data_IF_003528269743
#
_entry.id   IF_003528269743
#
_cell.length_a   1.000
_cell.length_b   1.000
_cell.length_c   1.000
_cell.angle_alpha   90.00
_cell.angle_beta   90.00
_cell.angle_gamma   90.00
#
_symmetry.space_group_name_H-M   'P 1'
#
loop_
_entity.id
_entity.type
_entity.pdbx_description
1 polymer ?
#
# COMPACT_ATOMS: atom_id res chain seq x y z
N UNK A 1 18.87 11.56 -57.84
CA UNK A 1 20.20 10.62 -57.28
C UNK A 1 20.07 11.85 -55.66
N UNK A 2 20.79 12.46 -55.55
CA UNK A 2 20.41 13.44 -54.06
C UNK A 2 19.15 13.27 -53.69
N UNK A 3 18.13 13.55 -54.10
CA UNK A 3 16.77 14.07 -53.70
C UNK A 3 16.15 13.19 -52.92
N UNK A 4 16.49 11.44 -53.89
CA UNK A 4 15.84 10.40 -53.22
C UNK A 4 16.89 9.43 -52.34
N UNK A 5 18.17 10.76 -52.29
CA UNK A 5 18.69 9.60 -50.58
C UNK A 5 18.66 10.51 -49.68
N UNK A 6 18.15 11.50 -49.90
CA UNK A 6 17.81 12.20 -48.41
C UNK A 6 16.82 12.10 -48.62
N UNK A 7 15.90 11.85 -49.32
CA UNK A 7 14.50 11.73 -48.90
C UNK A 7 14.15 9.98 -48.04
N UNK A 8 14.85 9.18 -48.55
CA UNK A 8 15.31 7.54 -47.70
C UNK A 8 15.52 7.98 -46.59
N UNK A 9 17.07 8.53 -46.31
CA UNK A 9 17.14 9.17 -44.92
C UNK A 9 16.21 9.32 -44.72
N UNK A 10 15.76 10.53 -44.72
CA UNK A 10 14.56 11.17 -43.53
C UNK A 10 13.65 10.11 -43.50
N UNK A 11 12.57 9.35 -44.00
CA UNK A 11 11.97 8.31 -43.74
C UNK A 11 12.85 7.17 -42.72
N UNK A 12 14.25 6.49 -43.07
CA UNK A 12 14.48 6.06 -42.32
C UNK A 12 14.68 6.83 -40.83
N UNK A 13 15.47 7.99 -40.55
CA UNK A 13 15.30 8.61 -39.01
C UNK A 13 13.88 8.71 -38.57
N UNK A 14 13.05 8.97 -39.42
CA UNK A 14 11.34 9.28 -38.65
C UNK A 14 11.04 7.88 -38.66
N UNK A 15 11.15 6.39 -38.86
CA UNK A 15 11.31 5.34 -38.75
C UNK A 15 11.67 4.89 -37.51
N UNK A 16 12.79 5.08 -37.69
CA UNK A 16 13.24 5.42 -36.01
C UNK A 16 13.54 5.31 -34.81
N UNK A 17 12.99 6.88 -34.96
CA UNK A 17 12.55 7.91 -34.04
C UNK A 17 11.43 7.11 -33.31
N UNK A 18 10.67 6.64 -34.11
CA UNK A 18 9.19 6.08 -34.00
C UNK A 18 9.61 4.71 -33.07
N UNK A 19 10.40 3.31 -34.09
CA UNK A 19 10.01 2.40 -33.60
C UNK A 19 11.40 1.82 -32.57
N UNK A 20 12.55 2.65 -32.53
CA UNK A 20 13.81 2.30 -31.72
C UNK A 20 13.69 2.29 -30.17
N UNK A 21 14.55 1.60 -29.60
CA UNK A 21 14.47 1.62 -28.38
C UNK A 21 14.77 2.89 -27.54
N UNK A 22 14.79 3.70 -28.16
CA UNK A 22 15.30 5.01 -27.52
C UNK A 22 13.61 5.69 -27.90
N UNK A 23 13.00 5.64 -29.24
CA UNK A 23 12.14 5.85 -29.05
C UNK A 23 10.44 6.38 -28.51
N UNK A 24 9.84 7.33 -28.92
CA UNK A 24 8.71 7.89 -27.98
C UNK A 24 7.55 6.78 -27.29
N UNK A 25 7.12 5.74 -27.98
CA UNK A 25 6.90 4.57 -27.64
C UNK A 25 7.17 3.93 -26.16
N UNK A 26 8.89 3.85 -26.28
CA UNK A 26 9.56 3.53 -24.60
C UNK A 26 9.44 4.17 -23.88
N UNK A 27 9.26 5.50 -23.82
CA UNK A 27 9.19 6.69 -22.90
C UNK A 27 7.53 6.12 -22.58
N UNK A 28 6.92 6.29 -23.28
CA UNK A 28 5.32 6.22 -23.02
C UNK A 28 4.84 4.92 -22.22
N UNK A 29 5.78 4.09 -22.45
CA UNK A 29 5.34 2.27 -21.74
C UNK A 29 6.15 2.75 -20.28
N UNK A 30 7.25 3.33 -20.27
CA UNK A 30 7.75 3.37 -18.68
C UNK A 30 7.08 4.36 -17.93
N UNK A 31 6.43 5.30 -18.33
CA UNK A 31 5.73 6.20 -17.92
C UNK A 31 4.00 5.70 -17.18
N UNK A 32 3.84 4.44 -17.96
CA UNK A 32 2.76 4.04 -17.66
C UNK A 32 3.03 2.87 -16.55
N UNK A 33 4.37 2.18 -16.88
CA UNK A 33 4.79 1.61 -15.44
C UNK A 33 5.21 2.12 -14.67
N UNK A 34 5.79 2.82 -14.62
CA UNK A 34 6.05 3.61 -13.52
C UNK A 34 4.59 4.11 -12.41
N UNK A 35 3.47 4.77 -13.18
CA UNK A 35 2.53 4.84 -12.62
C UNK A 35 1.97 3.81 -11.98
N UNK A 36 1.78 2.39 -12.41
CA UNK A 36 1.55 1.17 -12.11
C UNK A 36 1.95 1.02 -10.50
N UNK A 37 3.56 1.01 -10.45
CA UNK A 37 4.56 0.93 -10.26
C UNK A 37 4.12 1.67 -8.42
N UNK A 38 4.04 3.39 -8.77
CA UNK A 38 3.41 4.03 -7.54
C UNK A 38 1.90 4.18 -7.04
N UNK A 39 0.91 3.20 -7.55
CA UNK A 39 -0.34 2.72 -7.12
C UNK A 39 -0.14 1.39 -6.51
N UNK A 40 1.00 0.47 -6.95
CA UNK A 40 1.20 -0.59 -5.83
C UNK A 40 1.91 -0.41 -4.64
N UNK A 41 2.78 0.68 -4.59
CA UNK A 41 3.62 1.05 -3.33
C UNK A 41 2.79 2.04 -2.59
N UNK A 42 1.79 2.82 -3.31
CA UNK A 42 0.96 3.41 -1.88
C UNK A 42 -0.04 2.63 -1.46
N UNK A 43 -0.39 1.16 -2.39
CA UNK A 43 -1.43 0.51 -1.43
C UNK A 43 -0.71 -0.59 -0.40
N UNK A 44 0.81 -0.88 -0.57
CA UNK A 44 1.03 -1.42 0.10
C UNK A 44 1.76 -0.34 1.80
N UNK A 45 2.05 1.00 0.96
CA UNK A 45 2.00 2.20 2.65
C UNK A 45 1.01 2.26 3.09
N UNK A 46 -0.68 1.80 2.96
CA UNK A 46 -1.59 1.77 3.51
C UNK A 46 -1.15 0.69 4.09
N UNK A 47 -1.47 -0.61 3.26
CA UNK A 47 -1.41 -1.86 4.93
C UNK A 47 -0.36 -1.75 5.88
N UNK A 48 0.76 -1.13 5.57
CA UNK A 48 1.81 -1.02 6.48
C UNK A 48 1.38 0.52 7.70
N UNK A 49 0.51 1.20 7.31
CA UNK A 49 0.36 2.32 8.23
C UNK A 49 -1.04 1.28 9.02
N UNK A 50 -1.78 0.46 8.46
CA UNK A 50 -2.76 0.27 8.94
C UNK A 50 -1.97 -0.86 10.14
N UNK A 51 -1.40 -1.70 9.28
CA UNK A 51 -0.45 -2.56 10.39
C UNK A 51 0.48 -2.01 12.16
N UNK A 52 0.99 -0.85 11.58
CA UNK A 52 1.49 0.16 12.19
C UNK A 52 0.27 0.55 13.24
N UNK A 53 -0.95 0.65 13.04
CA UNK A 53 -1.66 1.26 13.75
C UNK A 53 -2.20 -0.17 14.36
N UNK A 54 -2.38 -0.66 14.04
CA UNK A 54 -2.50 -2.52 15.21
C UNK A 54 -2.00 -2.30 15.84
N UNK A 55 -0.74 -2.75 15.71
CA UNK A 55 0.48 -2.74 16.51
C UNK A 55 0.99 -1.78 17.61
N UNK A 56 0.38 -0.64 17.18
CA UNK A 56 0.53 0.44 18.30
C UNK A 56 -0.80 0.45 19.60
N UNK A 57 -1.99 0.49 18.82
CA UNK A 57 -3.34 -0.17 19.56
C UNK A 57 -3.13 -1.42 20.61
N UNK A 58 -2.45 -2.71 20.07
CA UNK A 58 -2.27 -3.92 20.90
C UNK A 58 -0.87 -3.41 21.88
N UNK A 59 0.07 -2.68 21.83
CA UNK A 59 1.28 -2.39 22.41
C UNK A 59 0.96 -1.74 23.39
N UNK A 60 0.29 -2.13 24.75
CA UNK A 60 0.60 -1.32 26.00
C UNK A 60 -0.15 -0.18 26.65
N UNK A 61 -0.04 1.61 25.54
CA UNK A 61 -0.75 2.64 25.89
C UNK A 61 -1.89 2.83 25.76
N UNK A 62 -2.85 1.60 25.19
CA UNK A 62 -4.05 1.38 25.46
C UNK A 62 -4.97 0.31 25.95
N UNK A 63 -4.13 -0.65 26.25
CA UNK A 63 -4.98 -2.02 26.86
C UNK A 63 -4.60 -1.70 28.44
N UNK A 64 -5.65 -0.80 28.59
CA UNK A 64 -6.19 -0.28 29.98
C UNK A 64 -5.76 -2.08 30.99
N UNK A 65 -5.21 -2.18 31.89
CA UNK A 65 -4.84 -3.04 32.44
C UNK A 65 -6.12 -3.47 33.56
N UNK A 66 -6.51 -2.18 33.77
CA UNK A 66 -7.84 -2.18 35.29
C UNK A 66 -8.38 -2.37 34.21
N UNK A 67 -9.27 -1.99 33.12
CA UNK A 67 -10.20 -3.09 32.18
C UNK A 67 -10.40 -4.83 31.77
N UNK A 68 -9.01 -4.98 31.99
CA UNK A 68 -8.28 -6.54 31.87
C UNK A 68 -8.65 -7.18 33.06
N UNK A 69 -8.45 -6.40 34.48
CA UNK A 69 -9.13 -6.86 35.58
C UNK A 69 -9.91 -7.20 35.89
N UNK A 70 -10.95 -5.64 35.57
CA UNK A 70 -12.46 -5.43 35.90
C UNK A 70 -13.09 -6.74 34.71
N UNK A 71 -12.58 -6.93 33.40
CA UNK A 71 -13.38 -8.07 32.71
C UNK A 71 -12.92 -9.37 33.25
N UNK A 72 -11.51 -9.58 33.86
CA UNK A 72 -11.46 -10.93 33.93
C UNK A 72 -12.50 -11.29 35.52
N UNK A 73 -12.44 -9.74 36.65
CA UNK A 73 -13.53 -10.25 37.74
C UNK A 73 -14.55 -10.20 37.30
N UNK A 74 -15.02 -9.57 36.31
CA UNK A 74 -16.96 -10.01 35.64
C UNK A 74 -17.09 -11.63 35.62
N UNK A 75 -15.99 -12.00 34.67
CA UNK A 75 -16.14 -12.99 33.76
C UNK A 75 -15.81 -14.14 34.85
N UNK A 76 -14.39 -14.49 35.60
CA UNK A 76 -14.33 -14.64 36.36
C UNK A 76 -15.05 -15.10 38.41
N UNK A 77 -15.51 -13.84 38.51
CA UNK A 77 -16.27 -13.58 39.39
C UNK A 77 -17.76 -14.39 40.34
N UNK A 78 -17.30 -15.55 39.37
CA UNK A 78 -18.73 -16.46 40.06
C UNK A 78 -17.59 -17.22 40.87
N UNK A 79 -17.98 -16.79 42.26
CA UNK A 79 -18.05 -17.53 43.78
C UNK A 79 -17.66 -16.87 44.76
N UNK A 80 -18.17 -15.97 45.48
CA UNK A 80 -18.29 -15.74 46.90
C UNK A 80 -19.58 -16.10 47.66
N UNK A 81 -19.90 -16.91 48.07
CA UNK A 81 -20.99 -17.46 48.51
C UNK A 81 -21.98 -17.08 49.87
N UNK A 82 -21.82 -15.85 50.07
CA UNK A 82 -21.89 -14.96 51.26
C UNK A 82 -22.40 -13.71 50.70
N UNK A 83 -23.38 -13.02 50.36
CA UNK A 83 -24.09 -12.19 50.31
C UNK A 83 -25.77 -12.38 50.16
N UNK A 84 -26.15 -11.97 51.36
CA UNK A 84 -27.50 -11.82 51.57
C UNK A 84 -28.64 -10.86 50.83
N UNK A 85 -29.42 -10.79 50.00
CA UNK A 85 -30.24 -10.47 49.48
C UNK A 85 -30.89 -9.94 50.35
N UNK A 86 -31.66 -8.47 50.87
CA UNK A 86 -32.81 -7.82 51.68
C UNK A 86 -33.18 -7.00 50.33
N UNK A 87 -34.41 -7.68 49.87
CA UNK A 87 -35.16 -6.81 49.35
C UNK A 87 -36.63 -7.74 48.48
#
# INVERSE_FOLDING_TARGET
MFFAVTLSLSAYFTFAAVQGDFGLFRRAEIVVEGQKLEQELAAVQAEVLQMENLTRRLSDDFLDLDLLDQQARDVLGLVRSDEIVVN
#
